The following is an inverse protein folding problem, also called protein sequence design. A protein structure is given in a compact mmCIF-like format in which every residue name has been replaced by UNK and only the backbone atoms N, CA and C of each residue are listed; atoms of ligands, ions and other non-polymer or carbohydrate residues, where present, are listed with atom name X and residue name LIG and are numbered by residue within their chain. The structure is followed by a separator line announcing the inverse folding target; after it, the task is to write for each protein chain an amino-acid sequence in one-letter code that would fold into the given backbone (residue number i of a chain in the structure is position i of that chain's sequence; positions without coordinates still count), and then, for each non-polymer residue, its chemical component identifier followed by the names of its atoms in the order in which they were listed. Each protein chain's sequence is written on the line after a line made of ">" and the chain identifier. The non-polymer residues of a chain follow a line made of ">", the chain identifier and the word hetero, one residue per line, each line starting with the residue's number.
data_IF_187772733301
#
_entry.id   IF_187772733301
#
_cell.length_a   1.000
_cell.length_b   1.000
_cell.length_c   1.000
_cell.angle_alpha   90.00
_cell.angle_beta   90.00
_cell.angle_gamma   90.00
#
_symmetry.space_group_name_H-M   'P 1'
#
loop_
_entity.id
_entity.type
_entity.pdbx_description
1 polymer ?
#
# COMPACT_ATOMS: atom_id res chain seq x y z
N UNK A 1 -68.59 -42.16 26.48
CA UNK A 1 -67.92 -42.96 26.48
C UNK A 1 -66.52 -42.23 26.93
N UNK A 2 -66.52 -42.81 28.35
CA UNK A 2 -65.11 -43.82 28.88
C UNK A 2 -64.15 -43.93 28.28
N UNK A 3 -63.09 -43.13 28.97
CA UNK A 3 -62.37 -43.64 29.81
C UNK A 3 -60.57 -44.02 29.52
N UNK A 4 -59.87 -44.21 30.16
CA UNK A 4 -58.45 -44.66 30.68
C UNK A 4 -57.84 -44.10 29.83
N UNK A 5 -56.68 -43.49 30.39
CA UNK A 5 -55.23 -44.03 31.10
C UNK A 5 -53.70 -44.61 30.42
N UNK A 6 -52.59 -43.38 30.70
CA UNK A 6 -51.80 -44.31 31.60
C UNK A 6 -51.06 -43.21 32.08
N UNK A 7 -50.70 -42.82 32.84
CA UNK A 7 -48.94 -42.00 33.62
C UNK A 7 -47.70 -43.36 33.55
N UNK A 8 -47.02 -42.86 33.22
CA UNK A 8 -45.73 -42.96 33.33
C UNK A 8 -44.79 -42.03 32.96
N UNK A 9 -43.79 -41.68 33.45
CA UNK A 9 -43.06 -42.30 35.59
C UNK A 9 -42.16 -41.06 35.38
N UNK A 10 -41.69 -40.42 36.06
CA UNK A 10 -40.83 -39.59 36.82
C UNK A 10 -39.37 -40.01 36.83
N UNK A 11 -38.07 -39.21 36.13
CA UNK A 11 -36.96 -39.72 36.47
C UNK A 11 -36.00 -38.20 36.99
N UNK A 12 -35.65 -38.51 38.09
CA UNK A 12 -34.35 -37.23 38.67
C UNK A 12 -33.48 -38.04 37.94
N UNK A 13 -32.13 -37.03 37.85
CA UNK A 13 -30.45 -37.81 37.44
C UNK A 13 -29.91 -36.55 37.70
N UNK A 14 -29.24 -36.25 38.64
CA UNK A 14 -28.28 -35.67 39.15
C UNK A 14 -27.20 -34.42 37.87
N UNK A 15 -26.78 -33.19 38.57
CA UNK A 15 -25.76 -32.89 38.30
C UNK A 15 -24.08 -33.58 38.04
N UNK A 16 -23.34 -32.85 37.63
CA UNK A 16 -21.92 -32.97 38.00
C UNK A 16 -21.21 -32.44 36.86
N UNK A 17 -20.75 -31.41 36.97
CA UNK A 17 -19.92 -30.42 36.32
C UNK A 17 -18.19 -30.80 36.51
N UNK A 18 -17.37 -31.42 35.77
CA UNK A 18 -15.99 -31.23 36.23
C UNK A 18 -15.61 -31.34 34.80
N UNK A 19 -15.13 -29.89 33.91
CA UNK A 19 -14.71 -29.98 32.04
C UNK A 19 -13.16 -29.76 33.21
N UNK A 20 -12.48 -30.83 32.70
CA UNK A 20 -10.85 -31.17 32.62
C UNK A 20 -10.17 -30.90 31.32
N UNK A 21 -10.06 -29.36 30.94
CA UNK A 21 -9.67 -28.75 29.44
C UNK A 21 -8.82 -29.00 29.54
N UNK A 22 -7.59 -29.65 29.35
CA UNK A 22 -6.43 -29.90 29.50
C UNK A 22 -5.78 -29.60 27.76
N UNK A 23 -5.86 -28.34 27.77
CA UNK A 23 -5.33 -27.78 26.44
C UNK A 23 -3.91 -27.57 26.91
N UNK A 24 -3.26 -28.85 26.46
CA UNK A 24 -1.37 -28.77 26.59
C UNK A 24 -1.26 -27.62 25.58
N UNK A 25 -0.08 -27.01 25.59
CA UNK A 25 -0.08 -25.75 24.50
C UNK A 25 0.91 -26.69 23.42
N UNK A 26 0.45 -26.55 22.06
CA UNK A 26 1.45 -26.38 21.36
C UNK A 26 2.11 -24.80 21.14
N UNK A 27 3.06 -25.42 21.42
CA UNK A 27 4.33 -24.13 20.77
C UNK A 27 4.74 -24.63 19.98
N UNK A 28 4.21 -24.21 18.60
CA UNK A 28 4.42 -23.60 17.16
C UNK A 28 5.62 -22.42 16.97
N UNK A 29 7.00 -23.11 17.25
CA UNK A 29 7.83 -22.18 16.71
C UNK A 29 7.58 -21.62 14.67
N UNK A 30 6.99 -20.96 15.42
CA UNK A 30 6.40 -20.16 13.68
C UNK A 30 7.89 -19.62 12.71
N UNK A 31 8.07 -20.49 12.22
CA UNK A 31 9.61 -19.98 11.20
C UNK A 31 9.44 -18.60 10.30
N UNK A 32 10.16 -18.06 10.80
CA UNK A 32 10.04 -16.68 10.34
C UNK A 32 10.21 -16.74 8.65
N UNK A 33 9.33 -15.89 8.12
CA UNK A 33 9.40 -15.96 6.90
C UNK A 33 9.64 -15.17 6.10
N UNK A 34 11.10 -15.32 5.70
CA UNK A 34 12.03 -14.50 4.57
C UNK A 34 11.02 -13.95 3.47
N UNK A 35 11.06 -12.70 3.45
CA UNK A 35 10.81 -12.27 2.15
C UNK A 35 11.38 -11.51 1.72
N UNK A 36 11.69 -11.92 0.25
CA UNK A 36 12.43 -10.92 -0.69
C UNK A 36 11.91 -10.10 -1.38
N UNK A 37 12.10 -8.38 -1.18
CA UNK A 37 11.28 -7.53 -1.54
C UNK A 37 12.51 -6.96 -2.98
N UNK A 38 12.25 -6.79 -4.37
CA UNK A 38 12.66 -6.52 -5.32
C UNK A 38 12.52 -5.21 -6.05
N UNK A 39 12.53 -4.45 -6.12
CA UNK A 39 12.61 -3.06 -6.94
C UNK A 39 12.97 -1.98 -8.03
N UNK A 40 12.52 -1.24 -8.22
CA UNK A 40 13.59 -0.46 -9.35
C UNK A 40 13.42 1.03 -8.96
N UNK A 41 13.84 2.50 -8.09
CA UNK A 41 13.99 3.37 -8.20
C UNK A 41 14.26 4.45 -9.44
N UNK A 42 13.55 4.98 -10.11
CA UNK A 42 13.52 5.80 -11.24
C UNK A 42 12.75 6.71 -11.71
N UNK A 43 12.89 7.52 -12.50
CA UNK A 43 12.16 8.75 -13.10
C UNK A 43 12.28 8.85 -14.70
N UNK A 44 12.22 7.73 -15.15
CA UNK A 44 12.83 7.30 -16.66
C UNK A 44 14.33 7.35 -16.67
N UNK A 45 14.99 7.64 -15.89
CA UNK A 45 16.48 7.43 -15.64
C UNK A 45 16.98 6.69 -14.54
N UNK A 46 17.62 6.22 -14.22
CA UNK A 46 17.88 4.87 -13.13
C UNK A 46 17.71 5.94 -11.58
N UNK A 47 17.93 6.05 -10.31
CA UNK A 47 17.84 6.73 -9.42
C UNK A 47 19.46 5.92 -8.82
N UNK A 48 20.46 6.48 -9.49
CA UNK A 48 21.70 5.55 -8.97
C UNK A 48 22.58 5.64 -7.88
N UNK A 49 22.41 5.04 -6.68
CA UNK A 49 23.26 5.30 -5.40
C UNK A 49 22.20 6.06 -4.45
N UNK A 50 20.84 5.42 -4.73
CA UNK A 50 19.80 6.33 -3.74
C UNK A 50 19.37 5.82 -2.60
N UNK A 51 19.52 5.92 -1.94
CA UNK A 51 19.11 5.75 -0.03
C UNK A 51 17.79 5.06 -0.31
N UNK A 52 17.31 3.86 -0.46
CA UNK A 52 15.99 3.14 0.06
C UNK A 52 15.95 2.63 1.24
N UNK A 53 14.70 4.00 1.61
CA UNK A 53 14.71 2.96 3.76
C UNK A 53 12.79 2.75 3.35
N UNK A 54 12.58 1.29 3.27
CA UNK A 54 11.29 1.26 3.61
C UNK A 54 10.81 1.01 5.22
N UNK A 55 9.51 1.32 5.50
CA UNK A 55 8.78 1.18 6.77
C UNK A 55 7.49 0.52 6.25
N UNK A 56 6.99 -0.06 7.30
CA UNK A 56 5.69 -1.33 7.56
C UNK A 56 5.15 -0.91 8.73
N UNK A 57 3.50 -1.42 8.55
CA UNK A 57 2.64 -1.16 9.35
C UNK A 57 2.92 -1.77 10.68
N UNK A 58 3.83 -2.62 10.78
CA UNK A 58 4.44 -2.98 12.18
C UNK A 58 5.43 -2.49 12.67
N UNK A 59 5.70 -1.29 11.89
CA UNK A 59 7.31 -0.92 12.22
C UNK A 59 8.63 -1.18 12.03
N UNK A 60 8.50 -2.24 10.94
CA UNK A 60 9.71 -2.89 10.99
C UNK A 60 10.31 -1.88 9.27
N UNK A 61 11.54 -1.87 9.93
CA UNK A 61 12.41 -0.73 8.54
C UNK A 61 13.41 -1.65 7.94
N UNK A 62 14.01 -0.95 6.66
CA UNK A 62 15.61 -1.02 6.26
C UNK A 62 15.55 -0.52 5.72
N UNK A 63 17.09 -0.85 4.98
CA UNK A 63 17.69 0.36 4.60
C UNK A 63 18.73 -0.24 3.21
N UNK A 64 18.78 0.41 1.78
CA UNK A 64 19.63 -0.55 1.19
C UNK A 64 19.93 0.55 0.17
N UNK A 65 21.06 0.81 -0.73
CA UNK A 65 21.32 1.59 -2.19
C UNK A 65 20.54 0.74 -3.12
N UNK A 66 20.03 1.78 -4.19
CA UNK A 66 20.13 1.20 -5.43
C UNK A 66 20.96 1.14 -6.05
N UNK A 67 21.68 -0.01 -7.36
CA UNK A 67 22.81 0.07 -8.15
C UNK A 67 22.71 0.60 -9.64
N UNK A 68 23.70 0.38 -10.03
CA UNK A 68 23.57 1.24 -11.48
C UNK A 68 22.17 1.42 -12.68
N UNK A 69 21.54 0.21 -12.33
CA UNK A 69 20.45 0.06 -13.05
C UNK A 69 19.00 0.69 -12.30
N UNK A 70 19.13 1.24 -11.04
CA UNK A 70 18.80 2.18 -10.37
C UNK A 70 17.90 0.70 -9.38
N UNK A 71 18.00 -1.20 -9.74
CA UNK A 71 17.41 -1.95 -8.85
C UNK A 71 18.38 -1.83 -7.69
N UNK A 72 17.02 -2.66 -6.54
CA UNK A 72 17.37 -2.78 -5.49
C UNK A 72 16.48 -4.32 -4.52
N UNK A 73 17.23 -4.59 -3.72
CA UNK A 73 16.76 -5.76 -3.36
C UNK A 73 16.53 -5.53 -1.59
N UNK A 74 15.40 -5.91 -1.00
CA UNK A 74 15.36 -6.32 0.43
C UNK A 74 14.94 -7.59 1.03
N UNK A 75 16.06 -8.00 2.02
CA UNK A 75 15.40 -9.22 2.33
C UNK A 75 14.76 -8.44 4.14
N UNK A 76 13.37 -9.22 4.22
CA UNK A 76 12.78 -8.31 5.54
C UNK A 76 11.64 -9.59 6.18
N UNK A 77 11.38 -9.54 7.10
CA UNK A 77 10.95 -10.49 7.70
C UNK A 77 9.75 -10.36 8.39
N UNK A 78 8.80 -10.67 8.37
CA UNK A 78 7.75 -10.90 9.27
C UNK A 78 6.79 -9.12 8.80
N UNK A 79 6.61 -9.20 7.30
CA UNK A 79 6.49 -7.60 6.87
C UNK A 79 4.44 -7.70 7.53
N UNK A 80 3.79 -6.63 8.12
CA UNK A 80 2.99 -6.10 8.14
C UNK A 80 2.84 -5.12 7.01
N UNK A 81 1.69 -5.03 5.71
CA UNK A 81 1.24 -4.11 5.11
C UNK A 81 0.45 -3.41 5.87
N UNK A 82 0.14 -2.16 4.78
CA UNK A 82 0.99 -1.48 3.65
C UNK A 82 2.34 -1.30 4.35
N UNK A 83 3.25 -1.34 3.55
CA UNK A 83 4.70 -1.32 3.57
C UNK A 83 4.54 0.57 2.59
N UNK A 84 5.70 1.21 3.01
CA UNK A 84 6.40 2.44 2.11
C UNK A 84 7.28 2.41 2.06
N UNK A 85 8.17 2.65 0.99
CA UNK A 85 9.56 2.76 0.63
C UNK A 85 9.38 4.45 -0.13
N UNK A 86 10.93 4.58 0.40
CA UNK A 86 11.38 6.24 -0.23
C UNK A 86 12.79 6.19 -0.35
N UNK A 87 12.71 6.59 -1.83
CA UNK A 87 13.98 6.62 -2.48
C UNK A 87 14.55 8.04 -2.04
N UNK A 88 15.86 8.34 -1.41
CA UNK A 88 16.71 9.98 -1.47
C UNK A 88 17.89 9.80 -2.28
N UNK A 89 17.75 10.63 -3.02
CA UNK A 89 18.78 11.48 -3.84
C UNK A 89 19.12 12.53 -3.88
N UNK A 90 19.80 13.38 -3.38
CA UNK A 90 20.12 14.63 -3.57
C UNK A 90 18.73 15.28 -3.28
N UNK A 91 18.16 16.07 -3.76
CA UNK A 91 16.79 16.98 -3.68
C UNK A 91 15.66 16.25 -4.23
N UNK A 92 15.78 14.93 -4.69
CA UNK A 92 14.68 13.77 -5.46
C UNK A 92 14.63 13.47 -4.26
N UNK A 93 12.79 13.19 -4.04
CA UNK A 93 12.53 12.44 -2.86
C UNK A 93 11.55 11.19 -3.32
N UNK A 94 11.38 9.94 -3.82
CA UNK A 94 9.98 9.87 -4.26
C UNK A 94 9.79 8.71 -3.52
N UNK A 95 8.19 8.33 -3.52
CA UNK A 95 8.04 7.23 -2.73
C UNK A 95 7.20 5.79 -3.34
N UNK A 96 7.02 4.87 -2.81
CA UNK A 96 6.67 3.70 -3.09
C UNK A 96 5.54 2.66 -2.22
N UNK A 97 4.45 2.13 -2.54
CA UNK A 97 3.47 1.62 -1.25
C UNK A 97 4.11 0.25 -1.51
N UNK A 98 4.12 -0.63 -0.62
CA UNK A 98 4.01 -2.14 -1.02
C UNK A 98 3.04 -2.98 -0.59
N UNK A 99 1.76 -3.21 -1.07
CA UNK A 99 0.91 -3.72 -0.47
C UNK A 99 0.46 -5.68 -0.20
N UNK A 100 1.76 -5.97 -0.62
CA UNK A 100 1.99 -7.74 -0.53
C UNK A 100 3.57 -7.68 -0.78
N UNK A 101 3.96 -8.56 -0.70
CA UNK A 101 5.45 -9.23 -1.00
C UNK A 101 5.74 -9.33 -2.35
N UNK A 102 6.99 -9.12 -2.96
CA UNK A 102 7.81 -9.77 -3.98
C UNK A 102 8.13 -8.35 -4.76
N UNK A 103 7.21 -7.60 -5.43
CA UNK A 103 8.17 -5.94 -5.79
C UNK A 103 7.70 -4.82 -5.36
N UNK A 104 7.77 -3.60 -5.18
CA UNK A 104 7.48 -2.50 -5.57
C UNK A 104 8.39 -1.58 -5.99
N UNK A 105 8.07 -0.79 -6.96
CA UNK A 105 8.80 0.67 -7.61
C UNK A 105 9.06 1.86 -7.00
N UNK A 106 9.96 2.82 -7.21
CA UNK A 106 9.78 3.96 -6.74
C UNK A 106 10.36 4.90 -7.52
N UNK A 107 9.34 5.18 -8.11
CA UNK A 107 8.95 6.49 -9.24
C UNK A 107 7.86 7.68 -8.88
N UNK A 108 8.17 8.78 -10.03
CA UNK A 108 7.09 9.73 -10.01
C UNK A 108 5.74 9.32 -9.99
N UNK A 109 5.14 7.99 -10.38
CA UNK A 109 4.10 7.77 -10.45
C UNK A 109 3.39 6.75 -9.33
N UNK A 110 4.58 6.06 -8.35
CA UNK A 110 4.45 5.62 -7.06
C UNK A 110 3.85 7.01 -6.77
N UNK A 111 5.16 7.96 -6.06
CA UNK A 111 4.61 8.90 -5.42
C UNK A 111 3.48 10.05 -5.09
N UNK A 112 2.55 9.57 -6.38
CA UNK A 112 1.40 10.49 -6.70
C UNK A 112 0.51 9.50 -6.06
N UNK A 113 0.76 7.65 -6.10
CA UNK A 113 -0.03 6.76 -5.74
C UNK A 113 0.25 6.93 -3.84
N UNK A 114 1.38 7.04 -3.55
CA UNK A 114 1.34 7.17 -1.60
C UNK A 114 0.64 8.71 -1.82
N UNK A 115 0.72 9.51 -2.19
CA UNK A 115 -0.11 10.85 -2.10
C UNK A 115 -1.34 10.60 -1.77
N UNK A 116 -1.93 10.10 -2.82
CA UNK A 116 -3.65 9.98 -2.61
C UNK A 116 -3.87 9.12 -1.37
N UNK A 117 -3.37 8.01 -1.30
CA UNK A 117 -2.98 7.22 -0.35
C UNK A 117 -3.43 7.89 1.04
N UNK A 118 -1.95 8.50 1.73
CA UNK A 118 -1.69 9.56 2.54
C UNK A 118 -2.91 10.68 2.61
N UNK A 119 -3.60 10.90 2.13
CA UNK A 119 -4.90 12.17 1.87
C UNK A 119 -5.98 11.45 2.03
N UNK A 120 -6.05 10.25 1.53
CA UNK A 120 -7.42 9.38 1.94
C UNK A 120 -7.35 8.84 3.23
N UNK A 121 -6.41 8.15 4.04
CA UNK A 121 -5.73 7.80 5.43
C UNK A 121 -5.88 8.97 6.44
N UNK A 122 -5.81 10.57 5.97
CA UNK A 122 -6.16 11.57 6.87
C UNK A 122 -7.57 12.16 7.16
N UNK A 123 -8.05 11.56 5.57
CA UNK A 123 -9.78 12.16 6.26
C UNK A 123 -9.97 10.78 7.21
N UNK A 124 -9.61 9.29 7.24
CA UNK A 124 -10.18 8.47 8.21
C UNK A 124 -9.63 8.75 9.80
N UNK A 125 -8.76 9.43 10.11
CA UNK A 125 -7.94 9.35 11.05
C UNK A 125 -8.38 10.79 11.58
N UNK A 126 -9.34 11.84 11.26
CA UNK A 126 -10.02 12.86 12.11
C UNK A 126 -8.99 13.92 11.49
N UNK A 127 -8.09 14.82 10.72
CA UNK A 127 -7.91 15.32 9.50
C UNK A 127 -6.97 16.33 10.67
N UNK A 128 -6.14 16.22 11.54
CA UNK A 128 -4.96 16.67 12.52
C UNK A 128 -4.09 16.76 11.65
N UNK A 129 -3.42 18.20 10.82
CA UNK A 129 -1.85 18.78 11.06
C UNK A 129 -0.99 17.65 11.80
N UNK A 130 -0.65 16.87 11.72
CA UNK A 130 0.34 16.15 12.70
C UNK A 130 0.75 14.69 13.02
N UNK A 131 -0.80 14.20 12.49
CA UNK A 131 -0.49 12.52 12.62
C UNK A 131 0.01 12.27 10.89
N UNK A 132 1.47 11.73 11.59
CA UNK A 132 2.54 10.69 10.70
C UNK A 132 1.18 9.74 10.40
N UNK A 133 1.14 9.73 8.33
CA UNK A 133 0.69 8.69 7.87
C UNK A 133 0.51 7.25 8.45
N UNK A 134 2.71 6.89 8.61
CA UNK A 134 2.76 5.84 9.44
C UNK A 134 1.95 5.21 10.42
N UNK A 135 2.15 6.22 10.85
CA UNK A 135 1.68 6.39 12.67
C UNK A 135 0.67 5.86 12.90
N UNK A 136 -0.25 6.64 12.12
CA UNK A 136 -1.79 6.43 11.80
C UNK A 136 -2.07 4.65 11.15
N UNK A 137 -1.49 4.46 10.38
CA UNK A 137 -1.17 2.97 10.07
C UNK A 137 -1.17 1.98 11.34
N UNK A 138 0.13 2.31 11.76
CA UNK A 138 0.50 1.81 12.85
C UNK A 138 -0.53 1.60 14.41
N UNK A 139 -0.95 2.98 14.16
CA UNK A 139 -2.02 2.62 15.66
C UNK A 139 -3.13 1.89 15.17
N UNK A 140 -3.58 1.44 14.05
CA UNK A 140 -4.88 0.86 13.56
C UNK A 140 -4.69 0.07 12.73
N UNK A 141 -5.29 -1.29 12.74
CA UNK A 141 -4.14 -2.54 12.12
C UNK A 141 -5.86 -2.54 11.03
N UNK A 142 -6.89 -2.16 11.89
CA UNK A 142 -8.08 -2.48 10.46
C UNK A 142 -7.70 -1.15 9.37
N UNK A 143 -7.06 -0.14 10.43
CA UNK A 143 -7.32 1.20 9.09
C UNK A 143 -6.05 0.70 8.28
N UNK A 144 -5.19 0.01 8.51
CA UNK A 144 -3.91 -0.63 7.56
C UNK A 144 -4.56 -1.81 6.43
N UNK A 145 -5.42 -2.13 7.10
CA UNK A 145 -6.08 -3.80 6.14
C UNK A 145 -7.11 -2.74 5.54
N UNK A 146 -7.38 -2.00 5.52
CA UNK A 146 -8.30 -1.33 4.70
C UNK A 146 -7.68 -0.59 3.38
N UNK A 147 -6.29 -0.27 4.09
CA UNK A 147 -5.20 0.60 3.16
C UNK A 147 -5.27 -0.57 2.04
N UNK A 148 -4.92 -1.78 2.20
CA UNK A 148 -4.17 -2.72 1.45
C UNK A 148 -5.57 -2.91 0.71
N UNK A 149 -6.67 -3.26 1.00
CA UNK A 149 -7.75 -3.74 0.22
C UNK A 149 -8.18 -2.95 -0.37
N UNK A 150 -8.20 -1.49 -0.59
CA UNK A 150 -7.87 -0.50 -1.62
C UNK A 150 -7.27 -0.51 -2.87
N UNK A 151 -6.23 -1.26 -2.13
CA UNK A 151 -5.25 -0.66 -3.28
C UNK A 151 -5.38 -0.99 -4.67
N UNK A 152 -6.06 -1.25 -5.27
CA UNK A 152 -6.86 -1.08 -6.72
C UNK A 152 -7.34 0.33 -6.91
N UNK A 153 -8.11 0.72 -6.19
CA UNK A 153 -9.27 1.88 -6.01
C UNK A 153 -8.21 3.14 -5.95
N UNK A 154 -6.75 2.83 -5.34
CA UNK A 154 -5.69 3.86 -5.12
C UNK A 154 -4.85 3.64 -6.49
N UNK A 155 -4.78 2.83 -7.38
CA UNK A 155 -4.26 2.77 -8.28
C UNK A 155 -4.99 3.00 -9.59
N UNK A 156 -6.39 2.98 -9.68
CA UNK A 156 -7.05 3.69 -10.72
C UNK A 156 -7.43 5.30 -10.12
N UNK A 157 -7.37 5.77 -9.16
CA UNK A 157 -7.35 6.85 -8.96
C UNK A 157 -5.84 8.32 -9.51
N UNK A 158 -5.06 7.17 -9.11
CA UNK A 158 -3.90 7.40 -9.53
C UNK A 158 -2.94 7.50 -11.10
N UNK A 159 -3.75 6.50 -11.64
CA UNK A 159 -4.05 6.74 -13.29
C UNK A 159 -4.76 7.82 -14.36
N UNK A 160 -6.02 7.98 -13.45
CA UNK A 160 -7.09 8.81 -13.92
C UNK A 160 -6.74 10.27 -13.89
N UNK A 161 -6.04 10.43 -12.30
CA UNK A 161 -5.69 11.92 -12.18
C UNK A 161 -4.42 12.24 -13.36
N UNK A 162 -3.38 11.24 -13.00
CA UNK A 162 -2.24 11.33 -14.55
C UNK A 162 -2.39 11.60 -15.67
N UNK A 163 -3.87 10.86 -16.20
CA UNK A 163 -4.17 10.89 -17.27
C UNK A 163 -4.70 11.99 -17.65
N UNK A 164 -5.79 12.99 -16.52
CA UNK A 164 -6.06 14.18 -17.07
C UNK A 164 -5.29 15.20 -16.85
N UNK A 165 -3.94 15.42 -16.59
CA UNK A 165 -3.19 16.19 -16.55
C UNK A 165 -2.52 15.87 -17.30
N UNK A 166 -2.20 14.85 -18.20
CA UNK A 166 -1.78 14.57 -19.26
C UNK A 166 -2.39 15.16 -20.79
N UNK A 167 -3.99 14.64 -20.75
CA UNK A 167 -4.72 15.27 -21.32
C UNK A 167 -4.96 16.96 -21.85
N UNK A 168 -4.30 17.52 -20.55
CA UNK A 168 -4.38 18.71 -21.16
C UNK A 168 -2.96 19.78 -21.90
N UNK A 169 -2.20 18.46 -21.94
CA UNK A 169 -0.87 18.55 -22.78
C UNK A 169 -0.66 18.30 -23.96
N UNK A 170 -0.99 16.74 -24.00
CA UNK A 170 -0.67 15.95 -25.25
C UNK A 170 -1.92 15.80 -25.99
N UNK A 171 -3.05 16.06 -25.51
CA UNK A 171 -4.42 15.08 -26.06
C UNK A 171 -4.89 14.17 -25.24
N UNK A 172 -6.04 13.71 -25.73
CA UNK A 172 -6.47 12.34 -25.16
C UNK A 172 -5.97 11.33 -25.70
N UNK A 173 -5.74 11.34 -27.07
CA UNK A 173 -5.26 9.79 -27.55
C UNK A 173 -3.52 9.46 -27.18
N UNK A 174 -2.75 10.79 -26.79
CA UNK A 174 -1.49 10.59 -26.57
C UNK A 174 -1.45 10.04 -24.86
N UNK A 175 -2.65 11.04 -24.32
CA UNK A 175 -2.36 10.56 -22.67
C UNK A 175 -2.73 9.21 -22.55
N UNK A 176 -3.95 9.17 -22.96
CA UNK A 176 -4.30 7.45 -23.17
C UNK A 176 -3.22 6.39 -23.23
N UNK A 177 -2.37 6.89 -24.63
CA UNK A 177 -1.49 5.47 -24.80
C UNK A 177 -0.45 5.64 -23.52
N UNK A 178 -0.02 7.08 -23.04
CA UNK A 178 0.99 7.01 -21.97
C UNK A 178 0.72 5.80 -20.86
N UNK A 179 -0.86 6.02 -20.32
CA UNK A 179 -1.66 5.59 -19.11
C UNK A 179 -1.57 4.12 -19.33
N UNK A 180 -1.79 3.73 -20.68
CA UNK A 180 -1.78 2.26 -20.91
C UNK A 180 -0.45 1.42 -20.69
N UNK A 181 0.74 2.47 -20.52
CA UNK A 181 2.40 2.04 -20.32
C UNK A 181 2.58 1.64 -19.67
N UNK A 182 1.73 2.34 -18.34
CA UNK A 182 2.10 2.05 -16.37
C UNK A 182 1.30 0.73 -16.79
N UNK A 183 0.05 0.61 -17.29
CA UNK A 183 -1.07 -0.44 -16.77
C UNK A 183 -1.38 -0.35 -15.36
N UNK A 184 -2.12 -1.27 -14.95
CA UNK A 184 -3.13 -1.41 -13.48
C UNK A 184 -2.18 -1.51 -12.08
N UNK A 185 -0.74 -1.99 -12.84
CA UNK A 185 -0.14 -2.72 -11.41
C UNK A 185 1.56 -2.17 -11.45
N UNK A 186 1.26 -0.43 -12.02
CA UNK A 186 2.80 0.47 -11.77
C UNK A 186 3.68 0.21 -11.37
N UNK A 187 2.93 0.23 -9.54
CA UNK A 187 3.87 0.42 -8.49
C UNK A 187 4.47 -1.20 -8.64
N UNK A 188 4.40 -2.29 -8.99
CA UNK A 188 4.54 -3.78 -8.33
C UNK A 188 5.38 -4.40 -10.03
N UNK A 189 5.35 -3.90 -11.19
CA UNK A 189 5.64 -4.03 -12.29
C UNK A 189 7.13 -4.14 -12.91
N UNK A 190 7.65 -5.59 -13.33
CA UNK A 190 9.04 -5.76 -13.67
C UNK A 190 9.30 -4.67 -14.27
N UNK A 191 10.41 -3.42 -14.76
CA UNK A 191 10.81 -2.88 -15.64
C UNK A 191 12.50 -2.77 -15.42
N UNK A 192 13.03 -2.26 -16.31
CA UNK A 192 14.37 -1.41 -16.07
C UNK A 192 14.65 -0.38 -16.13
N UNK A 193 15.36 0.59 -16.11
CA UNK A 193 15.50 1.89 -16.16
C UNK A 193 16.33 2.36 -17.23
N UNK A 194 15.39 1.88 -18.83
CA UNK A 194 16.06 2.20 -20.04
C UNK A 194 14.96 2.45 -21.02
N UNK A 195 14.63 3.76 -21.28
CA UNK A 195 13.32 3.82 -22.03
C UNK A 195 13.73 3.52 -23.39
N UNK A 196 14.46 2.55 -23.84
CA UNK A 196 14.97 2.07 -24.48
C UNK A 196 14.13 0.48 -24.96
N UNK A 197 13.95 0.18 -24.16
CA UNK A 197 13.76 -1.24 -23.44
C UNK A 197 12.44 -1.44 -22.95
N UNK A 198 12.39 -0.61 -22.04
CA UNK A 198 10.77 -0.72 -21.16
C UNK A 198 9.92 0.39 -21.25
N UNK A 199 8.72 -0.04 -22.05
CA UNK A 199 7.59 0.84 -21.83
C UNK A 199 7.01 1.78 -20.81
N UNK A 200 7.14 1.29 -19.85
CA UNK A 200 7.06 2.09 -18.39
C UNK A 200 7.51 2.86 -18.23
N UNK A 201 9.39 2.55 -18.10
CA UNK A 201 9.98 3.90 -18.39
C UNK A 201 10.26 4.69 -19.20
N UNK A 202 10.22 4.33 -20.65
CA UNK A 202 9.67 5.08 -21.32
C UNK A 202 8.12 6.31 -21.38
N UNK A 203 7.28 5.54 -20.63
CA UNK A 203 6.28 6.48 -19.91
C UNK A 203 6.41 7.17 -19.18
N UNK A 204 7.54 7.25 -18.18
CA UNK A 204 7.91 8.10 -16.86
C UNK A 204 9.05 9.19 -18.09
N UNK A 205 9.55 9.01 -18.88
CA UNK A 205 10.38 9.95 -19.66
C UNK A 205 9.35 10.79 -19.78
N UNK A 206 8.13 10.43 -20.44
CA UNK A 206 6.68 11.06 -21.02
C UNK A 206 6.11 12.13 -20.03
N UNK A 207 6.11 11.63 -18.52
CA UNK A 207 5.60 12.86 -17.51
C UNK A 207 6.56 13.89 -17.64
N UNK A 208 7.93 14.43 -17.90
CA UNK A 208 8.91 14.70 -17.39
C UNK A 208 8.24 16.05 -18.86
N UNK A 209 8.22 14.93 -20.06
CA UNK A 209 7.67 16.07 -21.13
C UNK A 209 6.40 16.88 -21.06
N UNK A 210 5.34 16.18 -20.20
CA UNK A 210 4.31 16.90 -20.02
C UNK A 210 4.51 17.83 -18.69
N UNK A 211 5.46 17.70 -18.53
CA UNK A 211 5.26 18.83 -17.23
C UNK A 211 5.02 18.46 -15.58
N UNK A 212 4.60 17.24 -16.01
CA UNK A 212 4.37 16.34 -14.71
C UNK A 212 5.57 16.30 -13.82
N UNK A 213 6.41 15.83 -13.99
CA UNK A 213 7.90 16.38 -13.43
C UNK A 213 8.49 16.99 -14.23
N UNK A 214 9.45 17.62 -13.35
CA UNK A 214 10.64 18.74 -13.22
C UNK A 214 11.58 18.11 -14.16
N UNK A 215 12.37 19.05 -14.92
CA UNK A 215 13.74 18.10 -15.35
C UNK A 215 14.89 18.01 -14.17
N UNK A 216 14.66 18.71 -12.61
CA UNK A 216 14.93 18.40 -11.90
C UNK A 216 14.73 16.95 -11.17
N UNK A 217 13.53 17.04 -11.27
CA UNK A 217 12.94 15.72 -10.53
C UNK A 217 11.65 15.84 -9.19
N UNK A 218 11.29 17.15 -9.05
CA UNK A 218 10.40 17.51 -8.29
C UNK A 218 8.83 16.86 -9.33
N UNK A 219 7.70 17.04 -8.87
CA UNK A 219 6.26 16.44 -9.06
C UNK A 219 5.99 18.15 -9.31
N UNK A 220 5.23 18.29 -10.06
CA UNK A 220 4.44 19.53 -10.32
C UNK A 220 3.43 20.58 -8.82
N UNK A 221 3.18 20.76 -8.16
CA UNK A 221 2.72 21.42 -7.07
C UNK A 221 1.18 21.05 -7.38
N UNK A 222 0.56 21.82 -8.52
CA UNK A 222 -0.23 21.11 -9.28
C UNK A 222 -1.10 19.94 -8.88
N UNK A 223 0.16 19.28 -9.71
CA UNK A 223 -0.34 17.52 -9.55
C UNK A 223 -0.44 16.90 -8.19
N UNK A 224 0.46 17.42 -7.45
CA UNK A 224 0.57 17.48 -5.86
C UNK A 224 -0.98 17.72 -5.45
N UNK A 225 -1.13 18.48 -5.70
CA UNK A 225 -2.51 18.47 -5.50
C UNK A 225 -3.55 17.91 -5.82
N UNK A 226 -3.64 17.99 -7.29
CA UNK A 226 -4.73 17.05 -7.38
C UNK A 226 -4.45 15.60 -7.05
N UNK A 227 -3.72 14.82 -6.45
CA UNK A 227 -3.03 13.83 -5.93
C UNK A 227 -3.89 13.76 -5.15
N UNK A 228 -3.67 15.07 -4.29
CA UNK A 228 -4.56 15.13 -2.69
C UNK A 228 -6.11 14.73 -2.91
N UNK A 229 -6.27 16.00 -3.92
CA UNK A 229 -7.82 15.63 -4.27
C UNK A 229 -8.30 14.42 -4.50
N UNK A 230 -7.69 13.62 -5.68
CA UNK A 230 -7.81 12.58 -5.92
C UNK A 230 -8.48 11.55 -4.32
N UNK A 231 -7.24 11.77 -3.35
CA UNK A 231 -7.82 10.76 -2.45
C UNK A 231 -8.62 11.19 -1.83
N UNK A 232 -8.78 12.37 -1.89
CA UNK A 232 -10.37 13.14 -0.90
C UNK A 232 -11.34 12.51 -1.35
N UNK A 233 -11.79 12.21 -2.63
CA UNK A 233 -12.79 11.64 -3.84
C UNK A 233 -12.65 10.18 -3.32
N UNK A 234 -12.05 9.33 -2.91
CA UNK A 234 -12.38 8.03 -2.38
C UNK A 234 -12.66 8.02 -0.89
N UNK A 235 -13.76 6.99 -1.20
CA UNK A 235 -14.50 6.53 0.23
C UNK A 235 -13.17 6.54 1.25
N UNK A 236 -13.76 7.20 2.18
CA UNK A 236 -12.57 6.78 3.49
C UNK A 236 -12.40 5.44 4.13
N UNK A 237 -11.12 4.74 4.31
CA UNK A 237 -10.81 4.46 4.64
C UNK A 237 -11.22 3.30 5.94
N UNK A 238 -11.92 2.17 6.29
CA UNK A 238 -13.14 2.26 7.62
C UNK A 238 -11.10 1.88 8.55
N UNK A 239 -11.45 2.49 9.58
CA UNK A 239 -10.94 2.60 11.04
C UNK A 239 -11.51 0.77 11.56
N UNK A 240 -10.41 0.07 11.56
CA UNK A 240 -11.12 -1.26 12.53
C UNK A 240 -12.08 -0.83 13.78
N UNK A 241 -12.88 -1.19 14.45
CA UNK A 241 -13.22 -1.12 16.22
C UNK A 241 -11.97 -1.51 16.60
N UNK A 242 -11.54 -0.67 17.36
CA UNK A 242 -10.83 -0.82 18.71
C UNK A 242 -11.16 -1.69 19.89
N UNK A 243 -11.23 -2.89 19.68
CA UNK A 243 -11.80 -3.95 20.81
C UNK A 243 -11.42 -3.06 21.67
N UNK A 244 -12.28 -2.68 22.69
CA UNK A 244 -12.11 -1.98 23.83
C UNK A 244 -11.52 -3.52 24.57
N UNK A 245 -10.47 -3.19 25.18
CA UNK A 245 -9.96 -4.02 26.41
C UNK A 245 -10.91 -3.76 27.55
N UNK A 246 -11.59 -4.52 28.06
CA UNK A 246 -12.54 -4.46 28.85
C UNK A 246 -11.81 -4.50 30.39
N UNK A 247 -11.28 -3.11 31.19
CA UNK A 247 -11.45 -3.29 32.43
C UNK A 247 -11.70 -4.14 33.42
#
# INVERSE_FOLDING_TARGET
>A
MVSSLKKITFWLGSAAAVSLLAACGGGGGGDATITQINGTAARGAPLVGAEISLQCADGGASNVLSDASGSFSIEAVNLAYPCIGQATLGAISYRGALFEGGRFNITPMTELLVKVIETNVQQASGGGAGTNFMAALRANSGLAQSVVTKANEYREATVELVRTQLVAVLGEAAAQAIVNSFGSSFDSVAFTADPGASPYDAALEQLTVAGVVSASGAISASVIEAAAQAGEELPAPTPGGTGAAGG
#
